data_IF_656178218303
#
_entry.id   IF_656178218303
#
_cell.length_a   1.000
_cell.length_b   1.000
_cell.length_c   1.000
_cell.angle_alpha   90.00
_cell.angle_beta   90.00
_cell.angle_gamma   90.00
#
_symmetry.space_group_name_H-M   'P 1'
#
loop_
_entity.id
_entity.type
_entity.pdbx_description
1 polymer ?
#
# COMPACT_ATOMS: atom_id res chain seq x y z
N UNK A 1 24.69 -16.00 -31.93
CA UNK A 1 23.25 -15.94 -31.08
C UNK A 1 22.69 -14.55 -31.05
N UNK A 2 21.62 -14.35 -31.77
CA UNK A 2 20.84 -12.97 -31.77
C UNK A 2 20.09 -13.21 -30.69
N UNK A 3 20.51 -13.06 -29.11
CA UNK A 3 18.79 -12.71 -28.26
C UNK A 3 18.90 -11.53 -28.49
N UNK A 4 17.19 -12.13 -29.24
CA UNK A 4 16.49 -10.90 -29.13
C UNK A 4 15.42 -10.55 -28.04
N UNK A 5 16.02 -9.38 -27.37
CA UNK A 5 15.19 -9.26 -26.29
C UNK A 5 13.74 -8.85 -26.36
N UNK A 6 13.06 -9.09 -25.55
CA UNK A 6 11.37 -9.24 -25.79
C UNK A 6 11.49 -7.59 -25.89
N UNK A 7 10.96 -7.34 -26.88
CA UNK A 7 9.87 -6.27 -27.03
C UNK A 7 8.54 -6.15 -26.74
N UNK A 8 8.63 -5.56 -25.41
CA UNK A 8 7.70 -4.76 -24.67
C UNK A 8 7.03 -3.95 -25.47
N UNK A 9 6.12 -4.36 -26.07
CA UNK A 9 5.13 -2.77 -27.05
C UNK A 9 4.83 -1.64 -25.99
N UNK A 10 5.56 -1.08 -25.44
CA UNK A 10 5.48 -0.31 -24.30
C UNK A 10 4.40 0.76 -24.95
N UNK A 11 3.03 0.48 -24.36
CA UNK A 11 1.90 1.37 -24.18
C UNK A 11 2.57 2.63 -24.09
N UNK A 12 2.32 3.69 -25.43
CA UNK A 12 1.94 5.33 -24.76
C UNK A 12 2.00 5.55 -23.50
N UNK A 13 2.29 6.28 -22.72
CA UNK A 13 1.66 6.72 -21.56
C UNK A 13 1.62 8.82 -21.83
N UNK A 14 0.43 9.10 -21.65
CA UNK A 14 0.21 10.31 -21.76
C UNK A 14 -0.04 10.80 -20.53
N UNK A 15 0.28 11.80 -19.79
CA UNK A 15 0.12 12.67 -18.66
C UNK A 15 -0.19 14.09 -19.14
N UNK A 16 -1.78 14.42 -19.21
CA UNK A 16 -2.02 16.13 -19.37
C UNK A 16 -1.78 16.17 -20.96
N UNK A 17 -1.68 15.45 -21.84
CA UNK A 17 -1.15 15.42 -23.20
C UNK A 17 0.38 15.75 -23.69
N UNK A 18 1.19 15.29 -22.57
CA UNK A 18 2.33 15.10 -22.24
C UNK A 18 3.00 13.77 -22.32
N UNK A 19 4.18 13.15 -23.64
CA UNK A 19 4.53 11.80 -23.40
C UNK A 19 5.11 11.85 -22.47
N UNK A 20 5.11 11.04 -21.55
CA UNK A 20 5.90 10.71 -20.16
C UNK A 20 6.58 9.11 -19.84
N UNK A 21 6.31 8.56 -20.97
CA UNK A 21 6.64 6.74 -21.36
C UNK A 21 8.03 7.12 -21.03
N UNK A 22 9.02 7.94 -21.59
CA UNK A 22 10.24 7.11 -21.39
C UNK A 22 10.96 7.51 -19.68
N UNK A 23 10.19 8.34 -19.37
CA UNK A 23 10.17 8.47 -17.89
C UNK A 23 9.46 7.80 -16.77
N UNK A 24 8.74 7.30 -17.04
CA UNK A 24 7.99 6.23 -16.14
C UNK A 24 8.73 4.90 -16.34
N UNK A 25 9.23 4.94 -17.81
CA UNK A 25 9.97 3.07 -17.79
C UNK A 25 11.24 3.30 -16.87
N UNK A 26 11.51 4.55 -17.10
CA UNK A 26 13.18 4.83 -16.15
C UNK A 26 13.22 4.88 -14.85
N UNK A 27 12.17 5.36 -14.04
CA UNK A 27 11.47 5.34 -12.96
C UNK A 27 11.09 3.80 -12.73
N UNK A 28 10.14 2.77 -13.29
CA UNK A 28 9.90 1.92 -13.55
C UNK A 28 11.31 0.78 -13.29
N UNK A 29 12.31 1.00 -14.07
CA UNK A 29 14.15 0.38 -13.46
C UNK A 29 14.19 0.71 -12.54
N UNK A 30 14.29 1.96 -12.28
CA UNK A 30 15.04 2.65 -10.85
C UNK A 30 14.24 1.73 -9.93
N UNK A 31 12.92 1.55 -10.19
CA UNK A 31 12.14 1.11 -8.74
C UNK A 31 12.50 -0.65 -8.83
N UNK A 32 13.27 -1.57 -9.34
CA UNK A 32 13.11 -2.58 -10.34
C UNK A 32 11.95 -4.08 -10.33
N UNK A 33 11.04 -2.73 -10.43
CA UNK A 33 9.21 -3.19 -10.87
C UNK A 33 9.83 -4.39 -11.79
N UNK A 34 10.23 -4.46 -13.21
CA UNK A 34 10.94 -5.55 -14.38
C UNK A 34 11.41 -6.43 -13.55
N UNK A 35 12.09 -6.47 -12.34
CA UNK A 35 12.88 -7.17 -12.00
C UNK A 35 11.91 -8.26 -10.92
N UNK A 36 11.40 -7.33 -10.26
CA UNK A 36 10.74 -7.76 -8.98
C UNK A 36 9.46 -8.81 -9.59
N UNK A 37 8.14 -8.11 -10.27
CA UNK A 37 6.89 -8.31 -11.05
C UNK A 37 7.15 -8.07 -12.35
N UNK A 38 8.00 -8.89 -13.29
CA UNK A 38 7.65 -8.25 -14.85
C UNK A 38 6.37 -8.67 -14.92
N UNK A 39 5.87 -7.66 -16.12
CA UNK A 39 4.33 -7.89 -16.61
C UNK A 39 3.29 -8.15 -15.91
N UNK A 40 3.78 -7.82 -14.17
CA UNK A 40 2.31 -7.95 -13.50
C UNK A 40 2.08 -6.79 -12.69
N UNK A 41 2.78 -5.62 -13.35
CA UNK A 41 1.88 -5.04 -13.23
C UNK A 41 1.36 -3.71 -13.71
N UNK A 42 0.04 -2.87 -14.00
CA UNK A 42 -0.53 -2.07 -14.62
C UNK A 42 0.35 -0.42 -14.49
N UNK A 43 -0.21 -0.23 -16.33
CA UNK A 43 0.55 1.25 -16.06
C UNK A 43 -0.49 2.26 -15.05
N UNK A 44 -1.29 1.90 -14.93
CA UNK A 44 -2.30 2.71 -13.55
C UNK A 44 -1.12 2.94 -12.06
N UNK A 45 -0.81 1.61 -12.01
CA UNK A 45 0.15 1.14 -10.53
C UNK A 45 1.32 2.04 -10.64
N UNK A 46 1.97 2.20 -11.92
CA UNK A 46 3.20 2.88 -12.57
C UNK A 46 2.99 3.90 -12.05
N UNK A 47 1.73 4.60 -12.88
CA UNK A 47 1.63 6.28 -12.86
C UNK A 47 1.10 6.36 -11.08
N UNK A 48 0.30 5.65 -10.60
CA UNK A 48 0.18 6.10 -9.10
C UNK A 48 1.28 6.00 -7.83
N UNK A 49 2.45 5.49 -8.68
CA UNK A 49 3.28 5.16 -7.62
C UNK A 49 4.39 6.45 -7.67
N UNK A 50 4.64 6.81 -9.38
CA UNK A 50 4.99 7.91 -9.68
C UNK A 50 4.74 9.58 -9.03
N UNK A 51 2.98 9.37 -9.12
CA UNK A 51 2.42 10.28 -9.07
C UNK A 51 2.73 10.92 -7.38
N UNK A 52 2.48 9.33 -6.84
CA UNK A 52 2.59 9.71 -4.71
C UNK A 52 3.96 9.87 -4.80
N UNK A 53 5.34 9.73 -5.44
CA UNK A 53 6.35 9.97 -5.30
C UNK A 53 6.54 11.85 -5.73
N UNK A 54 5.90 12.56 -6.54
CA UNK A 54 6.03 13.52 -7.17
C UNK A 54 5.02 14.46 -6.14
N UNK A 55 3.79 14.28 -6.10
CA UNK A 55 2.89 15.36 -5.25
C UNK A 55 2.79 14.79 -4.15
N UNK A 56 2.85 13.87 -3.50
CA UNK A 56 2.73 13.43 -1.80
C UNK A 56 3.50 13.01 -0.94
N UNK A 57 5.20 13.42 -2.19
CA UNK A 57 6.59 13.01 -1.40
C UNK A 57 6.58 11.65 -0.69
N UNK A 58 5.33 10.75 -1.43
CA UNK A 58 5.41 9.75 -0.91
C UNK A 58 6.92 8.60 -0.72
N UNK A 59 7.97 7.87 -0.39
CA UNK A 59 8.88 7.44 -0.96
C UNK A 59 8.22 6.23 -1.27
N UNK A 60 8.51 5.54 -2.50
CA UNK A 60 8.10 4.54 -3.13
C UNK A 60 8.76 3.46 -2.85
N UNK A 61 9.74 3.21 -1.92
CA UNK A 61 10.37 1.95 -1.56
C UNK A 61 9.67 1.67 -0.42
N UNK A 62 8.49 2.32 0.26
CA UNK A 62 7.75 1.71 1.36
C UNK A 62 6.97 1.36 0.55
N UNK A 63 6.39 1.43 -0.70
CA UNK A 63 5.31 0.70 -1.55
C UNK A 63 6.46 -0.92 -2.18
N UNK A 64 7.22 -0.82 -2.75
CA UNK A 64 7.98 -1.83 -3.17
C UNK A 64 8.10 -2.73 -2.29
N UNK A 65 8.28 -2.01 -0.76
CA UNK A 65 9.12 -3.14 0.00
C UNK A 65 7.35 -4.15 0.90
N UNK A 66 6.15 -3.70 0.61
CA UNK A 66 5.23 -4.35 0.74
C UNK A 66 4.88 -5.32 -0.66
N UNK A 67 5.25 -4.89 -1.79
CA UNK A 67 5.16 -5.49 -3.08
C UNK A 67 5.93 -6.73 -3.28
N UNK A 68 7.11 -6.75 -2.32
CA UNK A 68 8.50 -7.64 -2.37
C UNK A 68 7.91 -8.63 -1.42
N UNK A 69 7.36 -8.28 -0.17
CA UNK A 69 7.18 -8.78 0.89
C UNK A 69 5.54 -9.97 0.50
N UNK A 70 4.65 -9.11 -0.46
CA UNK A 70 3.81 -9.91 -1.70
C UNK A 70 4.48 -10.89 -2.29
N UNK A 71 5.56 -11.00 -2.78
CA UNK A 71 5.93 -11.67 -3.79
C UNK A 71 6.85 -12.82 -3.30
N UNK A 72 7.17 -12.81 -2.01
CA UNK A 72 8.06 -13.60 -0.87
C UNK A 72 8.94 -13.56 -0.82
N UNK A 73 9.67 -12.23 -1.66
CA UNK A 73 11.14 -11.82 -1.25
C UNK A 73 11.48 -10.59 -0.09
N UNK A 74 12.63 -10.37 -0.10
CA UNK A 74 13.33 -9.15 1.13
C UNK A 74 11.76 -9.48 2.32
N UNK A 75 12.20 -8.25 2.87
CA UNK A 75 11.94 -8.40 4.52
C UNK A 75 10.60 -8.56 5.11
N UNK A 76 10.15 -9.11 6.14
CA UNK A 76 9.06 -9.15 7.05
C UNK A 76 8.20 -7.54 6.40
N UNK A 77 7.20 -7.56 6.36
CA UNK A 77 5.95 -6.78 6.56
C UNK A 77 5.38 -6.48 7.88
N UNK A 78 5.47 -5.10 8.28
CA UNK A 78 4.79 -4.79 9.72
C UNK A 78 3.38 -4.35 9.64
N UNK A 79 2.72 -4.20 8.27
CA UNK A 79 1.62 -3.81 7.73
C UNK A 79 0.55 -5.17 7.92
N UNK A 80 -0.23 -4.78 8.21
CA UNK A 80 -1.41 -6.31 8.17
C UNK A 80 -1.29 -6.84 6.90
N UNK A 81 -2.21 -8.34 7.56
CA UNK A 81 -1.66 -9.19 6.04
C UNK A 81 -3.05 -8.50 4.96
N UNK A 82 -2.42 -9.60 3.29
CA UNK A 82 -3.28 -9.02 2.14
C UNK A 82 -4.96 -9.12 2.88
N UNK A 83 -5.47 -8.82 2.59
CA UNK A 83 -7.01 -9.31 2.72
C UNK A 83 -7.67 -8.83 1.17
N UNK A 84 -9.10 -10.13 0.78
CA UNK A 84 -9.96 -9.78 -0.06
C UNK A 84 -10.59 -8.62 0.12
N UNK A 85 -11.12 -7.92 -1.20
CA UNK A 85 -12.58 -7.17 -0.96
C UNK A 85 -13.75 -8.56 -0.90
N UNK A 86 -14.59 -8.27 0.31
CA UNK A 86 -15.58 -9.05 -0.14
C UNK A 86 -16.88 -8.43 -0.16
N UNK A 87 -16.79 -7.00 -0.12
CA UNK A 87 -17.93 -6.20 -1.03
C UNK A 87 -18.02 -5.52 -2.31
N UNK A 88 -18.81 -5.56 -3.24
CA UNK A 88 -18.84 -4.80 -4.32
C UNK A 88 -18.60 -3.07 -4.35
N UNK A 89 -17.59 -2.60 -5.07
CA UNK A 89 -17.58 -2.73 -6.13
C UNK A 89 -16.10 -3.45 -6.58
N UNK A 90 -15.20 -3.37 -5.52
CA UNK A 90 -14.25 -4.04 -5.11
C UNK A 90 -13.94 -5.15 -5.07
N UNK A 91 -15.15 -6.50 -4.73
CA UNK A 91 -15.06 -8.15 -4.62
C UNK A 91 -14.41 -8.52 -5.33
N UNK A 92 -13.43 -9.52 -5.05
CA UNK A 92 -12.73 -10.67 -5.53
C UNK A 92 -11.38 -10.10 -5.72
N UNK A 93 -10.68 -8.45 -5.59
CA UNK A 93 -9.63 -8.51 -5.61
C UNK A 93 -9.66 -8.12 -4.07
N UNK A 94 -7.71 -7.62 -4.18
CA UNK A 94 -7.09 -7.65 -2.59
C UNK A 94 -6.46 -6.28 -2.50
N UNK A 95 -6.00 -6.17 -1.41
CA UNK A 95 -5.64 -5.46 -0.89
C UNK A 95 -4.57 -5.78 0.21
N UNK A 96 -3.83 -4.69 0.39
CA UNK A 96 -2.50 -4.80 0.86
C UNK A 96 -1.93 -3.12 1.56
N UNK A 97 -1.90 -3.24 3.06
CA UNK A 97 -1.37 -1.90 3.89
C UNK A 97 0.09 -1.44 2.80
N UNK A 98 0.39 -0.65 2.50
CA UNK A 98 1.70 0.12 2.69
C UNK A 98 1.27 1.56 3.53
N UNK A 99 2.38 2.02 4.23
CA UNK A 99 2.75 3.29 5.42
C UNK A 99 2.82 4.16 3.91
N UNK A 100 2.10 5.49 4.11
CA UNK A 100 1.49 6.36 3.67
C UNK A 100 2.94 7.78 4.50
N UNK A 101 2.68 8.75 3.98
CA UNK A 101 3.37 9.98 5.04
C UNK A 101 3.19 10.64 5.86
N UNK A 102 3.86 10.72 6.90
CA UNK A 102 3.82 11.93 7.25
C UNK A 102 2.78 11.61 8.62
N UNK A 103 2.29 12.63 9.69
CA UNK A 103 1.51 12.73 10.94
C UNK A 103 0.12 11.80 10.99
N UNK A 104 -0.72 12.24 10.03
CA UNK A 104 -2.14 11.41 9.70
C UNK A 104 -1.78 9.64 10.22
N UNK A 105 -1.08 9.30 9.10
CA UNK A 105 -0.67 7.69 9.70
C UNK A 105 0.11 7.14 10.88
N UNK A 106 0.57 8.00 11.64
CA UNK A 106 1.17 7.62 12.59
C UNK A 106 0.19 8.39 13.44
N UNK A 107 -1.32 8.85 13.81
CA UNK A 107 -1.87 9.05 14.67
C UNK A 107 -3.36 7.67 14.56
N UNK A 108 -3.40 8.10 13.68
CA UNK A 108 -4.43 6.44 13.10
C UNK A 108 -4.19 5.52 13.74
N UNK A 109 -2.41 5.19 13.63
CA UNK A 109 -1.88 4.08 14.10
C UNK A 109 -1.87 3.83 15.64
N UNK A 110 -1.25 5.06 16.19
CA UNK A 110 -1.62 5.12 17.45
C UNK A 110 -3.16 4.70 17.93
N UNK A 111 -4.00 5.66 17.41
CA UNK A 111 -5.89 5.52 17.97
C UNK A 111 -5.96 3.78 17.45
N UNK A 112 -5.50 3.16 16.76
CA UNK A 112 -5.80 2.01 16.11
C UNK A 112 -5.40 1.31 17.43
N UNK A 113 -4.23 1.36 18.13
CA UNK A 113 -3.65 0.76 19.04
C UNK A 113 -3.86 0.59 20.14
N UNK A 114 -4.39 1.81 20.82
CA UNK A 114 -5.34 2.42 22.05
C UNK A 114 -6.58 1.88 21.85
N UNK A 115 -7.11 1.43 20.77
CA UNK A 115 -8.39 1.34 20.69
C UNK A 115 -9.40 2.07 21.74
N UNK A 116 -10.55 1.67 22.12
CA UNK A 116 -11.84 2.57 23.37
C UNK A 116 -10.97 2.99 24.38
N UNK A 117 -10.27 1.84 25.08
CA UNK A 117 -10.13 1.82 26.46
C UNK A 117 -8.56 2.09 26.80
N UNK A 118 -7.53 1.85 25.96
CA UNK A 118 -6.22 2.12 26.02
C UNK A 118 -5.88 3.17 26.40
N UNK A 119 -6.25 4.26 26.50
CA UNK A 119 -5.59 5.37 26.84
C UNK A 119 -5.65 5.72 28.16
N UNK A 120 -6.95 5.37 28.90
CA UNK A 120 -7.46 4.63 30.08
C UNK A 120 -6.52 4.36 30.93
N UNK A 121 -6.54 2.81 30.38
CA UNK A 121 -5.37 1.37 30.75
C UNK A 121 -3.98 2.02 31.13
N UNK A 122 -3.59 2.44 30.24
CA UNK A 122 -2.35 3.70 30.63
C UNK A 122 -2.17 4.81 30.96
N UNK A 123 -3.18 5.30 31.16
CA UNK A 123 -3.09 6.04 32.49
C UNK A 123 -3.06 5.83 33.70
N UNK A 124 -4.05 4.92 33.99
CA UNK A 124 -4.25 3.92 35.25
C UNK A 124 -2.57 3.51 35.26
N UNK A 125 -1.85 2.73 34.42
CA UNK A 125 -1.04 1.81 34.38
C UNK A 125 0.46 2.53 35.02
N UNK A 126 0.57 4.08 34.27
CA UNK A 126 1.18 5.22 34.52
C UNK A 126 1.88 5.84 35.50
N UNK A 127 0.58 6.48 35.80
CA UNK A 127 0.25 8.09 36.57
C UNK A 127 -0.81 7.69 38.29
N UNK A 128 -0.90 6.89 38.29
CA UNK A 128 -1.82 6.33 39.39
C UNK A 128 -0.62 6.26 40.27
N UNK A 129 -1.02 6.47 41.80
CA UNK A 129 -0.36 5.91 42.93
C UNK A 129 0.01 7.23 43.92
N UNK A 130 0.18 8.76 43.67
CA UNK A 130 0.51 10.12 44.21
C UNK A 130 0.51 11.07 43.56
N UNK A 131 1.51 11.62 43.52
CA UNK A 131 2.22 12.86 43.07
C UNK A 131 2.62 12.66 41.45
N UNK A 132 2.00 13.69 40.80
CA UNK A 132 3.42 12.99 38.88
C UNK A 132 4.46 13.65 39.03
N UNK A 133 5.50 12.89 38.82
CA UNK A 133 6.55 13.10 38.66
C UNK A 133 6.97 13.38 36.84
N UNK A 134 7.85 13.90 36.91
CA UNK A 134 8.47 14.28 35.01
C UNK A 134 9.13 12.28 34.58
N UNK A 135 9.52 12.04 35.47
CA UNK A 135 10.08 10.45 35.02
C UNK A 135 8.71 9.79 34.58
N UNK A 136 7.58 9.90 35.32
CA UNK A 136 6.20 9.74 35.02
C UNK A 136 5.74 9.90 33.72
N UNK A 137 5.67 11.10 33.40
CA UNK A 137 5.43 11.66 32.38
C UNK A 137 5.97 11.61 30.93
N UNK A 138 7.43 11.58 31.21
CA UNK A 138 8.28 11.17 30.15
C UNK A 138 7.88 9.66 29.93
N UNK A 139 7.51 8.31 30.37
CA UNK A 139 7.21 7.20 30.87
C UNK A 139 6.01 7.23 29.92
N UNK A 140 4.71 7.84 30.45
CA UNK A 140 3.53 7.26 30.26
C UNK A 140 3.23 8.58 28.32
N UNK A 141 4.07 9.42 28.13
CA UNK A 141 4.02 9.89 26.71
C UNK A 141 4.88 8.94 25.70
N UNK A 142 5.59 8.60 25.71
CA UNK A 142 6.63 7.28 25.37
C UNK A 142 5.40 6.55 25.05
N UNK A 143 5.48 5.69 26.09
CA UNK A 143 4.28 4.56 25.92
C UNK A 143 2.87 4.83 24.76
N UNK A 144 2.76 6.15 25.60
CA UNK A 144 1.10 6.58 24.59
C UNK A 144 1.92 6.70 22.85
N UNK A 145 2.48 6.90 22.64
CA UNK A 145 3.21 7.30 21.27
C UNK A 145 3.78 6.29 20.65
N UNK A 146 5.04 6.24 21.15
CA UNK A 146 6.21 5.04 20.44
C UNK A 146 5.75 3.57 20.70
N UNK A 147 5.89 3.24 22.51
CA UNK A 147 5.02 2.06 22.46
C UNK A 147 4.34 1.64 22.00
N UNK A 148 2.90 2.50 21.94
CA UNK A 148 1.65 1.78 20.67
C UNK A 148 1.79 1.74 19.28
N UNK A 149 2.74 2.33 19.09
CA UNK A 149 3.23 2.26 17.22
C UNK A 149 3.88 1.32 17.37
N UNK A 150 5.07 0.89 17.89
CA UNK A 150 6.14 -0.57 18.14
C UNK A 150 5.53 -1.66 18.23
N UNK A 151 4.50 -1.40 19.20
CA UNK A 151 3.98 -3.29 19.21
C UNK A 151 2.86 -3.26 17.97
N UNK A 152 2.38 -2.15 17.68
CA UNK A 152 1.30 -2.89 16.27
C UNK A 152 2.54 -3.07 15.32
N UNK A 153 3.62 -2.21 15.04
CA UNK A 153 4.35 -2.83 14.08
C UNK A 153 5.43 -4.32 14.36
N UNK A 154 5.22 -4.63 15.32
CA UNK A 154 5.43 -6.04 15.63
C UNK A 154 5.01 -6.83 15.64
N UNK A 155 3.60 -7.12 15.92
CA UNK A 155 2.20 -7.60 15.65
C UNK A 155 1.85 -7.62 14.50
N UNK A 156 2.22 -6.97 13.10
CA UNK A 156 1.85 -7.09 11.68
C UNK A 156 0.28 -6.26 11.82
N UNK A 157 0.31 -5.18 12.38
CA UNK A 157 -1.27 -4.63 12.56
C UNK A 157 -0.72 -3.44 12.01
N UNK A 158 0.53 -2.49 11.58
CA UNK A 158 0.19 -1.32 10.58
C UNK A 158 -0.59 -1.38 9.97
N UNK A 159 -1.44 0.02 9.74
CA UNK A 159 -2.46 0.40 8.78
C UNK A 159 -2.02 1.26 7.79
N UNK A 160 -2.40 1.46 6.62
CA UNK A 160 -1.97 2.36 5.90
C UNK A 160 -2.96 2.78 4.78
N UNK A 161 -2.30 3.17 3.49
CA UNK A 161 -2.90 3.43 2.13
C UNK A 161 -2.42 1.78 1.51
N UNK A 162 -3.86 1.64 0.81
CA UNK A 162 -3.89 0.28 -0.21
C UNK A 162 -2.88 0.42 -1.28
N UNK A 163 -1.98 -1.00 -1.34
CA UNK A 163 -1.55 -1.62 -2.66
C UNK A 163 -2.88 -2.54 -3.01
N UNK A 164 -3.79 -1.98 -4.33
CA UNK A 164 -4.91 -2.52 -4.66
C UNK A 164 -4.46 -4.37 -5.61
N UNK A 165 -4.66 -5.67 -6.01
CA UNK A 165 -4.03 -6.18 -7.03
C UNK A 165 -4.94 -7.55 -6.82
N UNK A 166 -5.08 -8.34 -8.15
CA UNK A 166 -5.39 -9.37 -8.08
C UNK A 166 -4.62 -10.65 -7.93
N UNK A 167 -5.01 -11.88 -7.93
CA UNK A 167 -4.48 -13.00 -7.60
C UNK A 167 -5.13 -14.06 -9.16
N UNK A 168 -3.92 -14.33 -9.66
CA UNK A 168 -4.09 -15.05 -11.27
C UNK A 168 -3.00 -16.46 -11.27
N UNK A 169 -3.58 -17.53 -11.17
CA UNK A 169 -2.56 -18.38 -11.83
C UNK A 169 -1.82 -18.64 -10.40
N UNK A 170 -1.50 -18.43 -8.94
CA UNK A 170 -1.15 -18.31 -7.75
C UNK A 170 0.21 -16.99 -8.01
N UNK A 171 0.31 -16.19 -8.76
CA UNK A 171 0.86 -14.92 -8.72
C UNK A 171 -0.25 -13.57 -8.52
N UNK A 172 0.56 -12.61 -8.16
CA UNK A 172 -0.08 -11.28 -7.71
C UNK A 172 -0.27 -10.73 -9.40
N UNK A 173 -1.30 -9.94 -9.67
CA UNK A 173 -1.74 -8.81 -10.85
C UNK A 173 -1.22 -7.05 -9.89
N UNK A 174 -0.25 -6.57 -10.27
CA UNK A 174 -0.51 -4.71 -9.32
C UNK A 174 -1.21 -4.01 -10.24
N UNK A 175 -2.51 -3.28 -9.60
CA UNK A 175 -3.43 -2.79 -10.32
C UNK A 175 -3.70 -1.39 -9.95
N UNK A 176 -3.30 -0.91 -8.98
CA UNK A 176 -3.46 0.58 -8.73
C UNK A 176 -2.85 0.99 -7.15
N UNK A 177 -2.69 2.11 -6.65
CA UNK A 177 -3.00 2.60 -5.41
C UNK A 177 -4.16 2.96 -5.03
N UNK A 178 -4.55 2.85 -3.60
CA UNK A 178 -5.90 3.49 -3.11
C UNK A 178 -6.22 4.07 -1.59
N UNK A 179 -6.61 5.14 -1.82
CA UNK A 179 -6.20 5.77 -0.36
C UNK A 179 -7.95 5.33 0.06
N UNK A 180 -7.86 4.99 1.63
CA UNK A 180 -9.05 5.02 2.34
C UNK A 180 -10.38 6.01 2.01
N UNK A 181 -9.79 7.37 1.52
CA UNK A 181 -10.26 8.47 1.56
C UNK A 181 -11.66 8.44 0.32
N UNK A 182 -10.91 7.61 -0.48
CA UNK A 182 -10.91 8.05 -2.28
C UNK A 182 -12.61 7.15 -2.52
N UNK A 183 -12.79 6.12 -2.25
CA UNK A 183 -13.99 5.42 -2.10
C UNK A 183 -13.96 4.33 -3.06
N UNK A 184 -14.80 3.08 -2.51
CA UNK A 184 -14.39 2.00 -3.58
C UNK A 184 -14.87 2.15 -4.90
N UNK A 185 -15.89 2.78 -4.99
CA UNK A 185 -16.74 3.11 -6.34
C UNK A 185 -15.73 3.52 -7.30
N UNK A 186 -14.55 5.12 -6.74
CA UNK A 186 -13.78 5.63 -7.77
C UNK A 186 -12.55 4.69 -7.91
N UNK A 187 -12.45 4.03 -6.80
CA UNK A 187 -11.12 2.92 -7.20
C UNK A 187 -11.35 1.70 -8.35
N UNK A 188 -12.75 1.40 -8.52
CA UNK A 188 -13.06 0.55 -9.23
C UNK A 188 -13.27 1.01 -10.69
N UNK A 189 -13.87 2.01 -10.73
CA UNK A 189 -13.96 3.00 -12.20
C UNK A 189 -12.30 3.10 -12.78
N UNK A 190 -11.30 3.35 -12.09
CA UNK A 190 -10.18 3.70 -12.36
C UNK A 190 -10.26 2.34 -12.42
N UNK A 191 -9.70 1.25 -11.92
CA UNK A 191 -9.45 -0.30 -12.41
C UNK A 191 -10.55 -0.86 -14.00
N UNK A 192 -11.34 -0.59 -13.75
CA UNK A 192 -12.08 -0.99 -15.44
C UNK A 192 -11.69 -0.33 -16.55
N UNK A 193 -11.43 1.01 -16.24
CA UNK A 193 -10.88 2.12 -17.43
C UNK A 193 -9.93 1.25 -17.85
N UNK A 194 -8.75 1.23 -16.75
CA UNK A 194 -7.20 1.25 -16.88
C UNK A 194 -6.56 0.19 -17.19
N UNK A 195 -7.47 -0.94 -16.33
CA UNK A 195 -6.39 -2.01 -15.96
C UNK A 195 -7.25 -3.19 -16.73
N UNK A 196 -8.53 -3.30 -17.20
CA UNK A 196 -9.32 -4.29 -17.98
C UNK A 196 -8.82 -4.40 -19.04
N UNK A 197 -8.12 -3.02 -19.90
CA UNK A 197 -7.89 -3.34 -21.25
C UNK A 197 -6.75 -3.80 -21.78
N UNK A 198 -5.72 -3.86 -20.67
CA UNK A 198 -4.24 -4.12 -20.20
C UNK A 198 -4.07 -5.52 -19.51
N UNK A 199 -5.02 -6.32 -19.08
CA UNK A 199 -5.18 -7.63 -18.67
C UNK A 199 -6.72 -8.00 -18.08
N UNK A 200 -7.19 -8.18 -19.33
CA UNK A 200 -8.68 -8.85 -19.39
C UNK A 200 -8.83 -9.85 -19.04
N UNK A 201 -8.02 -11.10 -18.82
CA UNK A 201 -8.27 -12.02 -18.29
C UNK A 201 -8.29 -12.48 -16.65
N UNK A 202 -8.34 -11.01 -15.66
CA UNK A 202 -8.32 -10.90 -14.58
C UNK A 202 -9.53 -11.00 -14.04
N UNK A 203 -10.72 -10.08 -15.62
CA UNK A 203 -12.03 -9.76 -14.89
C UNK A 203 -12.79 -10.75 -16.00
N UNK A 204 -12.84 -11.65 -16.31
CA UNK A 204 -13.48 -12.43 -17.41
C UNK A 204 -13.92 -13.41 -16.99
N UNK A 205 -13.73 -14.48 -15.17
CA UNK A 205 -14.47 -14.66 -14.70
C UNK A 205 -15.28 -14.40 -13.50
N UNK A 206 -15.78 -12.80 -13.41
CA UNK A 206 -16.97 -12.38 -13.01
C UNK A 206 -18.05 -12.39 -13.58
N UNK A 207 -18.56 -13.30 -14.53
CA UNK A 207 -20.02 -13.24 -14.99
C UNK A 207 -20.73 -12.92 -13.90
N UNK A 208 -21.71 -12.21 -13.76
CA UNK A 208 -22.85 -12.08 -12.68
C UNK A 208 -23.58 -13.29 -12.85
N UNK A 209 -23.85 -14.49 -12.04
CA UNK A 209 -24.68 -15.16 -12.05
C UNK A 209 -26.21 -14.82 -11.98
#
# INVERSE_FOLDING_TARGET
MNEKSPSTNAQKIFINSVDKTEELQSFAEAMGLNRTIPGRYSSLFLVDLFAHMEIFGVNPFKIMHEVEALEGCGRASSTKPPSLFDKLPLRGLWHKHYLGTGVPGLVQNIRNGLGKEGLEKLIIAELSGGEITPEMMNKFTHELVHGTYIRRAEDNKLTGEWIIFAKHNGENFYLCLGGHTWGDEYIAARIRELCVPEFPFLFEDHKPA
#
